data_IF_755008418488
#
_entry.id   IF_755008418488
#
_cell.length_a   1.000
_cell.length_b   1.000
_cell.length_c   1.000
_cell.angle_alpha   90.00
_cell.angle_beta   90.00
_cell.angle_gamma   90.00
#
_symmetry.space_group_name_H-M   'P 1'
#
loop_
_entity.id
_entity.type
_entity.pdbx_description
1 polymer ?
#
# COMPACT_ATOMS: atom_id res chain seq x y z
N UNK A 1 -5.57 -72.07 8.37
CA UNK A 1 -6.63 -71.56 7.95
C UNK A 1 -6.77 -71.26 9.70
N UNK A 2 -7.00 -69.37 9.10
CA UNK A 2 -7.89 -68.44 10.28
C UNK A 2 -6.72 -68.01 11.11
N UNK A 3 -5.59 -67.92 10.65
CA UNK A 3 -4.93 -66.79 10.53
C UNK A 3 -5.72 -65.00 10.86
N UNK A 4 -5.26 -64.13 11.67
CA UNK A 4 -6.02 -63.07 10.57
C UNK A 4 -7.42 -62.45 11.85
N UNK A 5 -7.58 -62.39 13.27
CA UNK A 5 -8.43 -61.46 13.42
C UNK A 5 -8.25 -61.16 14.78
N UNK A 6 -7.14 -60.85 14.91
CA UNK A 6 -6.68 -59.74 16.49
C UNK A 6 -5.60 -58.63 16.15
N UNK A 7 -5.95 -58.04 15.08
CA UNK A 7 -5.10 -57.00 14.96
C UNK A 7 -5.76 -55.82 13.85
N UNK A 8 -6.94 -55.74 14.43
CA UNK A 8 -8.01 -54.74 14.32
C UNK A 8 -8.51 -53.66 14.92
N UNK A 9 -8.25 -53.52 15.89
CA UNK A 9 -8.91 -52.46 17.02
C UNK A 9 -7.74 -51.84 17.45
N UNK A 10 -7.49 -51.06 17.56
CA UNK A 10 -6.59 -49.71 17.70
C UNK A 10 -5.60 -49.04 17.11
N UNK A 11 -5.60 -48.79 15.99
CA UNK A 11 -4.52 -48.18 14.93
C UNK A 11 -5.73 -47.75 13.51
N UNK A 12 -6.90 -46.61 13.65
CA UNK A 12 -7.12 -45.57 13.15
C UNK A 12 -7.59 -44.46 14.01
N UNK A 13 -7.16 -43.58 14.13
CA UNK A 13 -7.60 -42.47 13.97
C UNK A 13 -6.35 -41.45 13.96
N UNK A 14 -5.35 -41.45 13.61
CA UNK A 14 -4.09 -40.73 13.02
C UNK A 14 -3.96 -40.78 11.69
N UNK A 15 -5.34 -39.64 10.55
CA UNK A 15 -5.05 -39.64 9.57
C UNK A 15 -4.53 -37.76 9.82
N UNK A 16 -3.50 -37.68 9.72
CA UNK A 16 -2.21 -36.33 9.56
C UNK A 16 -2.85 -36.30 8.00
N UNK A 17 -4.67 -35.06 8.36
CA UNK A 17 -4.28 -34.50 6.93
C UNK A 17 -3.89 -32.85 7.43
N UNK A 18 -2.44 -33.27 7.06
CA UNK A 18 -2.13 -31.74 6.83
C UNK A 18 -2.51 -31.09 5.56
N UNK A 19 -4.05 -30.60 5.83
CA UNK A 19 -4.24 -29.77 4.58
C UNK A 19 -3.38 -28.24 4.93
N UNK A 20 -2.31 -28.46 3.97
CA UNK A 20 -1.43 -26.84 4.15
C UNK A 20 -3.00 -26.47 3.58
N UNK A 21 -3.68 -25.44 4.46
CA UNK A 21 -4.47 -24.41 3.63
C UNK A 21 -3.56 -23.32 3.37
N UNK A 22 -3.55 -22.85 2.05
CA UNK A 22 -3.33 -22.06 1.11
C UNK A 22 -4.46 -21.32 1.69
N UNK A 23 -3.51 -20.45 2.18
CA UNK A 23 -4.35 -18.75 2.59
C UNK A 23 -4.06 -18.22 1.51
N UNK A 24 -5.42 -18.21 -0.04
CA UNK A 24 -5.49 -17.25 -0.27
C UNK A 24 -5.84 -16.33 0.03
N UNK A 25 -4.71 -14.82 0.62
CA UNK A 25 -5.16 -13.72 0.37
C UNK A 25 -6.36 -13.38 -0.95
N UNK A 26 -7.36 -13.69 -0.35
CA UNK A 26 -8.38 -12.87 -0.87
C UNK A 26 -8.46 -11.83 -1.21
N UNK A 27 -7.53 -11.43 -2.68
CA UNK A 27 -7.56 -10.01 -2.82
C UNK A 27 -8.55 -9.34 -2.70
N UNK A 28 -8.83 -8.46 -1.53
CA UNK A 28 -10.32 -7.76 -1.82
C UNK A 28 -10.26 -7.22 -3.29
N UNK A 29 -11.58 -7.09 -3.69
CA UNK A 29 -12.00 -6.74 -5.62
C UNK A 29 -11.22 -5.22 -5.56
N UNK A 30 -10.08 -5.02 -6.15
CA UNK A 30 -9.45 -3.81 -6.70
C UNK A 30 -9.92 -2.55 -6.14
N UNK A 31 -9.29 -2.49 -4.38
CA UNK A 31 -9.80 -1.38 -3.98
C UNK A 31 -8.84 -0.10 -4.83
N UNK A 32 -9.88 1.11 -4.94
CA UNK A 32 -9.27 2.22 -5.66
C UNK A 32 -9.28 3.39 -4.75
N UNK A 33 -8.41 3.50 -3.57
CA UNK A 33 -9.03 4.70 -2.91
C UNK A 33 -8.07 6.59 -3.06
N UNK A 34 -9.00 7.10 -2.38
CA UNK A 34 -8.56 8.84 -3.17
C UNK A 34 -8.98 9.53 -2.19
N UNK A 35 -8.39 10.93 -2.17
CA UNK A 35 -8.26 11.99 -1.11
C UNK A 35 -8.00 12.85 -1.85
N UNK A 36 -8.10 14.22 -1.20
CA UNK A 36 -7.88 15.38 -1.74
C UNK A 36 -6.96 15.92 -0.86
N UNK A 37 -6.17 16.82 -0.87
CA UNK A 37 -5.05 17.54 -0.05
C UNK A 37 -5.18 18.89 -0.61
N UNK A 38 -5.11 20.23 0.05
CA UNK A 38 -4.68 21.30 0.53
C UNK A 38 -3.40 21.45 0.79
N UNK A 39 -2.68 21.61 -0.42
CA UNK A 39 -1.24 22.48 0.31
C UNK A 39 -0.98 24.07 0.41
N UNK A 40 -1.21 24.59 1.54
CA UNK A 40 -0.93 25.99 1.37
C UNK A 40 0.59 26.94 1.41
N UNK A 41 1.36 25.54 2.05
CA UNK A 41 3.03 25.76 1.67
C UNK A 41 3.41 25.08 0.56
N UNK A 42 4.18 25.25 -0.08
CA UNK A 42 5.13 24.36 -1.08
C UNK A 42 5.72 22.91 -0.28
N UNK A 43 5.05 21.85 -1.30
CA UNK A 43 6.21 20.59 -0.82
C UNK A 43 6.34 20.15 -2.12
N UNK A 44 7.58 18.97 -1.72
CA UNK A 44 8.51 18.55 -2.71
C UNK A 44 7.60 17.52 -2.44
N UNK A 45 7.27 16.60 -3.70
CA UNK A 45 6.50 15.00 -3.67
C UNK A 45 7.72 14.26 -5.10
N UNK A 46 8.17 13.51 -5.07
CA UNK A 46 9.15 13.07 -6.43
C UNK A 46 9.83 13.63 -7.14
N UNK A 47 10.29 14.98 -6.71
CA UNK A 47 10.67 16.20 -7.30
C UNK A 47 10.19 16.65 -7.76
N UNK A 48 9.08 16.76 -7.81
CA UNK A 48 7.59 17.84 -8.39
C UNK A 48 7.16 18.79 -7.07
N UNK A 49 7.17 20.15 -7.47
CA UNK A 49 6.82 20.63 -6.41
C UNK A 49 5.18 20.91 -6.41
N UNK A 50 4.31 20.51 -5.42
CA UNK A 50 2.34 20.87 -5.10
C UNK A 50 2.75 21.96 -4.04
N UNK A 51 1.62 22.84 -5.22
CA UNK A 51 1.21 23.92 -4.13
C UNK A 51 -0.43 23.87 -4.52
N UNK A 52 -1.38 24.38 -3.49
CA UNK A 52 -2.98 24.07 -4.10
C UNK A 52 -3.52 22.40 -3.38
N UNK A 53 -4.47 22.73 -4.09
CA UNK A 53 -5.37 21.36 -4.68
C UNK A 53 -4.94 19.97 -5.21
N UNK A 54 -4.54 19.13 -4.11
CA UNK A 54 -4.06 17.77 -5.22
C UNK A 54 -4.98 16.77 -4.87
N UNK A 55 -5.39 15.59 -5.99
CA UNK A 55 -6.19 14.78 -5.54
C UNK A 55 -4.75 13.31 -5.72
N UNK A 56 -5.03 12.47 -4.22
CA UNK A 56 -4.21 11.36 -4.59
C UNK A 56 -5.10 9.96 -4.72
N UNK A 57 -4.41 9.75 -5.75
CA UNK A 57 -5.11 7.70 -5.86
C UNK A 57 -4.42 6.68 -5.44
N UNK A 58 -4.58 5.79 -4.82
CA UNK A 58 -4.07 4.43 -4.45
C UNK A 58 -4.57 3.44 -5.42
N UNK A 59 -4.05 2.89 -6.28
CA UNK A 59 -5.13 1.45 -6.98
C UNK A 59 -3.86 0.38 -6.57
N UNK A 60 -4.63 -0.30 -5.63
CA UNK A 60 -4.52 -1.78 -5.00
C UNK A 60 -4.19 -3.14 -6.37
N UNK A 61 -5.13 -2.87 -7.47
CA UNK A 61 -4.24 -3.62 -8.57
C UNK A 61 -3.48 -3.64 -9.39
N UNK A 62 -3.35 -1.89 -9.53
CA UNK A 62 -1.75 -1.50 -10.36
C UNK A 62 -0.60 -2.08 -9.24
N UNK A 63 -0.73 -1.88 -7.97
CA UNK A 63 0.39 -2.55 -7.31
C UNK A 63 0.21 -3.89 -6.88
N UNK A 64 -0.46 -4.75 -7.02
CA UNK A 64 -0.80 -5.94 -7.43
C UNK A 64 0.44 -6.46 -8.38
N UNK A 65 -0.08 -5.88 -9.62
CA UNK A 65 1.06 -5.94 -10.88
C UNK A 65 2.66 -5.38 -11.12
N UNK A 66 3.08 -4.64 -9.94
CA UNK A 66 4.16 -4.21 -9.44
C UNK A 66 4.19 -2.83 -10.92
N UNK A 67 2.88 -2.09 -11.05
CA UNK A 67 2.76 -0.98 -11.58
C UNK A 67 3.02 0.33 -10.35
N UNK A 68 3.18 1.79 -11.41
CA UNK A 68 2.80 2.80 -10.44
C UNK A 68 1.63 2.42 -9.99
N UNK A 69 1.08 2.73 -8.53
CA UNK A 69 -0.10 2.55 -8.26
C UNK A 69 -0.49 3.64 -7.05
N UNK A 70 0.01 4.64 -7.14
CA UNK A 70 -0.05 5.76 -6.78
C UNK A 70 -0.14 7.15 -7.82
N UNK A 71 -1.01 7.86 -8.04
CA UNK A 71 -1.02 9.05 -9.14
C UNK A 71 -1.88 10.26 -8.09
N UNK A 72 -1.16 11.15 -8.71
CA UNK A 72 -1.47 12.22 -7.78
C UNK A 72 -2.02 13.09 -9.25
N UNK A 73 -2.81 13.88 -8.78
CA UNK A 73 -3.65 14.93 -10.00
C UNK A 73 -3.85 16.39 -9.43
N UNK A 74 -3.88 17.38 -10.15
CA UNK A 74 -4.17 18.71 -9.81
C UNK A 74 -5.50 18.72 -9.90
N UNK A 75 -5.66 19.51 -8.78
CA UNK A 75 -7.64 19.29 -8.04
C UNK A 75 -7.99 18.55 -8.07
N UNK A 76 -9.20 17.86 -8.19
CA UNK A 76 -9.98 16.76 -7.20
C UNK A 76 -10.76 15.42 -8.11
N UNK A 77 -10.35 15.90 -9.37
CA UNK A 77 -10.67 14.59 -10.23
C UNK A 77 -9.67 13.86 -11.33
N UNK A 78 -9.66 12.67 -11.46
CA UNK A 78 -8.87 12.00 -12.05
C UNK A 78 -8.82 12.17 -13.70
N UNK A 79 -8.08 13.31 -13.97
CA UNK A 79 -8.40 13.72 -15.15
C UNK A 79 -7.02 13.88 -15.91
N UNK A 80 -6.88 13.10 -16.96
CA UNK A 80 -5.35 13.00 -17.42
C UNK A 80 -4.56 13.82 -17.89
N UNK A 81 -4.75 14.71 -18.36
CA UNK A 81 -4.62 16.11 -18.53
C UNK A 81 -3.57 16.95 -17.46
N UNK A 82 -4.22 16.62 -16.03
CA UNK A 82 -4.21 17.09 -14.39
C UNK A 82 -3.45 15.78 -13.76
N UNK A 83 -2.51 15.01 -14.38
CA UNK A 83 -1.98 14.07 -13.99
C UNK A 83 -0.24 14.85 -13.36
N UNK A 84 0.27 14.92 -12.47
CA UNK A 84 1.22 15.70 -12.17
C UNK A 84 2.43 14.58 -11.54
N UNK A 85 2.51 13.56 -11.07
CA UNK A 85 3.07 12.54 -10.35
C UNK A 85 2.36 11.37 -10.53
N UNK A 86 3.44 10.17 -10.62
CA UNK A 86 2.67 8.89 -10.29
C UNK A 86 4.16 7.78 -10.22
N UNK A 87 4.01 7.25 -8.83
CA UNK A 87 5.10 6.06 -8.62
C UNK A 87 4.80 4.88 -7.76
N UNK A 88 5.15 3.85 -7.61
CA UNK A 88 4.93 2.40 -7.15
C UNK A 88 5.65 3.08 -5.78
N UNK A 89 3.97 3.14 -4.30
CA UNK A 89 4.51 3.11 -3.29
C UNK A 89 5.10 1.86 -2.17
N UNK A 90 5.63 2.08 -1.33
CA UNK A 90 5.32 1.18 -0.34
C UNK A 90 4.72 1.22 0.50
N UNK A 91 3.82 -0.15 0.86
CA UNK A 91 3.25 -0.39 1.97
C UNK A 91 3.95 -0.55 3.51
N UNK A 92 3.45 0.46 4.42
CA UNK A 92 3.84 0.68 5.50
C UNK A 92 2.78 0.32 6.67
N UNK A 93 2.83 -0.27 7.95
CA UNK A 93 2.13 0.06 8.74
C UNK A 93 1.75 1.09 9.60
N UNK A 94 1.03 1.36 10.15
CA UNK A 94 0.31 2.84 11.19
C UNK A 94 -0.51 2.55 12.27
N UNK A 95 -0.64 3.32 12.93
CA UNK A 95 -2.26 3.32 13.95
C UNK A 95 -3.09 3.95 12.27
N UNK A 96 -4.66 3.22 12.95
CA UNK A 96 -5.49 3.87 12.07
C UNK A 96 -5.52 5.43 12.34
N UNK A 97 -5.99 6.14 11.24
CA UNK A 97 -6.07 7.86 11.21
C UNK A 97 -7.47 7.94 10.71
N UNK A 98 -8.33 9.19 11.48
CA UNK A 98 -10.05 9.33 11.55
C UNK A 98 -9.92 9.80 10.04
N UNK A 99 -8.88 10.49 9.17
CA UNK A 99 -8.86 11.31 7.30
C UNK A 99 -7.68 11.22 7.17
N UNK A 100 -7.80 11.80 5.85
CA UNK A 100 -6.41 11.64 4.85
C UNK A 100 -5.29 12.23 5.84
N UNK A 101 -4.50 11.51 5.73
CA UNK A 101 -2.98 12.31 6.67
C UNK A 101 -2.08 12.22 5.29
N UNK A 102 -1.42 13.40 5.23
CA UNK A 102 0.14 13.63 4.80
C UNK A 102 1.59 13.50 5.68
N UNK A 103 2.48 12.98 5.40
CA UNK A 103 3.71 13.14 6.75
C UNK A 103 4.39 13.87 5.98
N UNK A 104 4.97 14.86 5.94
CA UNK A 104 6.31 15.22 5.38
C UNK A 104 8.23 15.23 6.34
N UNK A 105 8.82 15.29 5.49
CA UNK A 105 10.03 15.40 5.56
C UNK A 105 10.57 16.90 5.69
N UNK A 106 10.97 17.53 6.53
CA UNK A 106 12.18 19.11 6.32
C UNK A 106 13.30 18.35 5.66
N UNK A 107 13.35 19.11 4.20
CA UNK A 107 14.83 18.68 3.95
C UNK A 107 15.94 19.78 3.74
N UNK A 108 15.41 21.16 3.89
CA UNK A 108 15.72 22.26 4.19
C UNK A 108 14.95 23.26 4.64
N UNK A 109 15.36 24.57 4.85
CA UNK A 109 14.46 25.53 5.83
C UNK A 109 13.40 26.57 5.28
N UNK A 110 12.73 25.79 4.03
CA UNK A 110 11.74 25.98 3.02
C UNK A 110 11.06 24.76 2.20
N UNK A 111 11.99 23.79 2.84
CA UNK A 111 11.63 22.54 1.35
C UNK A 111 11.21 21.11 2.87
N UNK A 112 9.62 21.37 2.25
CA UNK A 112 9.29 19.72 2.70
C UNK A 112 9.12 19.17 1.68
N UNK A 113 9.25 17.85 1.86
CA UNK A 113 9.10 16.77 1.06
C UNK A 113 8.35 15.59 1.73
N UNK A 114 6.97 15.04 0.73
CA UNK A 114 6.45 13.90 1.24
C UNK A 114 6.50 12.42 1.44
N UNK A 115 7.05 12.23 2.47
CA UNK A 115 7.27 10.74 2.67
C UNK A 115 6.32 9.68 2.41
N UNK A 116 5.38 10.16 2.79
CA UNK A 116 4.53 8.75 3.52
C UNK A 116 2.44 9.70 3.24
N UNK A 117 1.77 8.92 2.74
CA UNK A 117 0.43 9.27 3.03
C UNK A 117 -0.61 8.35 3.44
N UNK A 118 -2.04 8.63 4.50
CA UNK A 118 -2.57 7.40 4.57
C UNK A 118 -4.15 7.66 4.57
N UNK A 119 -4.55 6.81 4.39
CA UNK A 119 -6.41 7.07 3.90
C UNK A 119 -7.21 7.12 5.43
N UNK A 120 -8.26 7.61 5.42
CA UNK A 120 -8.73 7.63 6.48
C UNK A 120 -9.83 5.92 6.62
N UNK A 121 -9.69 5.71 7.47
CA UNK A 121 -10.18 4.27 8.52
C UNK A 121 -9.10 3.15 8.01
N UNK A 122 -7.95 3.52 7.59
CA UNK A 122 -7.03 2.41 7.27
C UNK A 122 -5.39 2.61 8.43
N UNK A 123 -4.99 1.20 7.91
CA UNK A 123 -3.78 1.40 9.07
C UNK A 123 -2.59 0.97 8.28
N UNK A 124 -2.95 0.78 7.15
CA UNK A 124 -1.74 1.03 5.75
C UNK A 124 -1.66 2.56 5.52
N UNK A 125 -0.01 2.65 5.76
CA UNK A 125 0.24 3.64 4.95
C UNK A 125 0.95 3.49 3.60
N UNK A 126 1.08 4.97 2.65
CA UNK A 126 1.78 4.64 1.28
C UNK A 126 2.94 5.15 1.52
N UNK A 127 4.32 4.60 1.93
CA UNK A 127 5.48 5.42 1.69
C UNK A 127 5.73 5.72 0.38
N UNK A 128 6.50 6.86 0.11
CA UNK A 128 7.06 7.37 -1.58
C UNK A 128 8.46 7.54 -1.17
N UNK A 129 9.36 6.07 -2.49
CA UNK A 129 10.02 5.76 -2.46
C UNK A 129 11.07 7.21 -2.66
N UNK A 130 12.28 6.98 -1.94
CA UNK A 130 13.36 8.04 -2.01
C UNK A 130 14.11 7.29 -3.28
N UNK A 131 14.54 8.77 -4.09
CA UNK A 131 15.39 8.29 -5.27
C UNK A 131 17.12 8.96 -4.75
N UNK A 132 17.01 9.26 -3.74
CA UNK A 132 18.45 9.45 -3.02
C UNK A 132 18.95 9.11 -1.99
N UNK A 133 19.00 7.42 -1.84
CA UNK A 133 19.86 6.62 -1.33
C UNK A 133 20.38 5.83 -2.02
N UNK A 134 20.68 5.46 -3.45
CA UNK A 134 21.78 4.80 -3.57
C UNK A 134 23.60 5.47 -2.97
N UNK A 135 23.37 4.73 -2.20
CA UNK A 135 24.94 5.13 -1.02
C UNK A 135 25.73 4.20 -2.28
N UNK A 136 26.66 4.92 -3.08
CA UNK A 136 27.74 4.34 -3.89
C UNK A 136 28.58 3.46 -2.29
N UNK A 137 28.63 2.28 -1.86
CA UNK A 137 29.53 1.80 -0.83
C UNK A 137 30.76 1.28 -2.14
#
# INVERSE_FOLDING_TARGET
MKSLFLLVALLFAVALSSSSAVVSKASNPAKKQKAVAQFNDPVRLQGVRLKGEYLFVHDDAAMTRGEACTFVYKGDAEIASQLVVSFHCTPVQRQKVGGFVIRTEQLSPDVNEVREFQFGGETEAHAVPMKYLAFVF
#
